data_IF_813142319077
#
_entry.id   IF_813142319077
#
_cell.length_a   1.000
_cell.length_b   1.000
_cell.length_c   1.000
_cell.angle_alpha   90.00
_cell.angle_beta   90.00
_cell.angle_gamma   90.00
#
_symmetry.space_group_name_H-M   'P 1'
#
loop_
_entity.id
_entity.type
_entity.pdbx_description
1 polymer ?
#
# COMPACT_ATOMS: atom_id res chain seq x y z
N UNK A 1 13.81 -57.63 -30.17
CA UNK A 1 12.68 -57.10 -29.47
C UNK A 1 13.46 -56.16 -28.91
N UNK A 2 13.94 -56.92 -27.49
CA UNK A 2 14.33 -55.80 -25.92
C UNK A 2 14.98 -54.07 -26.90
N UNK A 3 16.16 -54.61 -27.08
CA UNK A 3 16.81 -53.28 -27.63
C UNK A 3 15.99 -52.14 -28.96
N UNK A 4 14.83 -52.63 -29.38
CA UNK A 4 13.95 -51.79 -30.16
C UNK A 4 13.08 -51.22 -29.31
N UNK A 5 12.53 -51.65 -28.21
CA UNK A 5 11.81 -51.20 -27.40
C UNK A 5 12.51 -50.39 -26.56
N UNK A 6 13.77 -50.71 -25.97
CA UNK A 6 14.45 -49.56 -25.56
C UNK A 6 14.54 -47.96 -26.32
N UNK A 7 14.59 -47.85 -27.59
CA UNK A 7 14.52 -47.29 -28.75
C UNK A 7 14.13 -46.40 -28.64
N UNK A 8 12.39 -47.10 -28.72
CA UNK A 8 11.12 -46.76 -28.76
C UNK A 8 10.85 -45.94 -27.60
N UNK A 9 11.19 -46.37 -26.21
CA UNK A 9 10.86 -45.52 -25.17
C UNK A 9 11.70 -44.67 -25.20
N UNK A 10 13.32 -44.49 -25.21
CA UNK A 10 14.05 -42.90 -25.18
C UNK A 10 13.60 -42.12 -26.45
N UNK A 11 13.21 -42.49 -27.10
CA UNK A 11 12.06 -41.69 -28.21
C UNK A 11 11.46 -41.00 -27.54
N UNK A 12 10.16 -42.02 -26.90
CA UNK A 12 9.06 -41.07 -26.40
C UNK A 12 9.68 -40.67 -25.29
N UNK A 13 10.28 -40.68 -24.33
CA UNK A 13 10.56 -39.92 -23.14
C UNK A 13 11.63 -38.67 -23.77
N UNK A 14 12.27 -38.89 -24.70
CA UNK A 14 12.56 -38.03 -25.13
C UNK A 14 11.75 -36.41 -25.50
N UNK A 15 10.54 -37.15 -26.52
CA UNK A 15 9.45 -36.16 -26.80
C UNK A 15 8.60 -35.70 -25.64
N UNK A 16 8.51 -36.61 -25.02
CA UNK A 16 7.94 -36.12 -23.44
C UNK A 16 8.11 -35.34 -22.48
N UNK A 17 9.90 -35.09 -22.42
CA UNK A 17 10.75 -34.34 -21.97
C UNK A 17 10.58 -33.29 -22.64
N UNK A 18 10.60 -32.63 -23.69
CA UNK A 18 10.79 -31.34 -24.91
C UNK A 18 9.59 -30.92 -24.26
N UNK A 19 8.21 -31.38 -24.03
CA UNK A 19 7.18 -30.56 -23.92
C UNK A 19 7.14 -30.61 -22.69
N UNK A 20 7.16 -31.23 -21.72
CA UNK A 20 7.39 -30.68 -20.70
C UNK A 20 8.18 -29.39 -20.10
N UNK A 21 9.43 -29.57 -20.81
CA UNK A 21 10.19 -27.73 -20.65
C UNK A 21 9.30 -26.87 -21.11
N UNK A 22 8.65 -27.39 -22.19
CA UNK A 22 7.63 -26.23 -22.88
C UNK A 22 6.46 -25.42 -21.39
N UNK A 23 5.60 -26.39 -21.16
CA UNK A 23 5.10 -26.35 -20.58
C UNK A 23 5.23 -25.13 -19.03
N UNK A 24 6.61 -26.06 -18.72
CA UNK A 24 7.27 -25.73 -17.19
C UNK A 24 7.62 -23.84 -17.87
N UNK A 25 8.24 -23.63 -19.07
CA UNK A 25 8.49 -22.06 -19.59
C UNK A 25 7.08 -21.05 -19.82
N UNK A 26 6.39 -21.79 -20.14
CA UNK A 26 5.18 -20.91 -20.12
C UNK A 26 4.35 -20.34 -18.61
N UNK A 27 4.67 -21.60 -17.72
CA UNK A 27 4.53 -21.13 -16.35
C UNK A 27 5.03 -20.08 -15.81
N UNK A 28 6.45 -20.31 -16.22
CA UNK A 28 7.28 -19.38 -15.49
C UNK A 28 7.04 -18.06 -16.11
N UNK A 29 6.93 -18.28 -17.65
CA UNK A 29 6.80 -16.50 -17.58
C UNK A 29 5.54 -15.99 -17.35
N UNK A 30 4.48 -16.60 -17.17
CA UNK A 30 3.32 -16.06 -16.69
C UNK A 30 3.52 -16.03 -15.08
N UNK A 31 4.52 -16.14 -14.40
CA UNK A 31 4.78 -15.94 -12.82
C UNK A 31 6.27 -14.35 -12.97
N UNK A 32 6.47 -14.73 -13.80
CA UNK A 32 7.40 -13.63 -14.23
C UNK A 32 6.62 -12.32 -14.84
N UNK A 33 5.50 -12.42 -15.24
CA UNK A 33 4.74 -11.27 -15.48
C UNK A 33 3.81 -10.43 -14.28
N UNK A 34 4.01 -11.55 -13.12
CA UNK A 34 3.29 -10.96 -11.86
C UNK A 34 4.57 -9.82 -11.34
N UNK A 35 5.39 -10.11 -11.32
CA UNK A 35 6.58 -9.62 -10.96
C UNK A 35 6.90 -8.43 -11.64
N UNK A 36 6.88 -8.43 -12.81
CA UNK A 36 7.20 -7.32 -13.98
C UNK A 36 5.34 -6.61 -13.63
N UNK A 37 4.81 -6.91 -13.11
CA UNK A 37 3.01 -5.69 -13.15
C UNK A 37 2.64 -5.69 -14.50
N UNK A 38 3.00 -6.64 -15.83
CA UNK A 38 2.50 -6.27 -16.68
C UNK A 38 0.86 -6.25 -16.79
N UNK A 39 0.23 -5.61 -17.50
CA UNK A 39 -0.84 -5.39 -17.74
C UNK A 39 -2.08 -5.90 -18.36
N UNK A 40 -1.25 -7.15 -19.19
CA UNK A 40 -2.03 -8.13 -19.63
C UNK A 40 -2.96 -9.43 -18.70
N UNK A 41 -4.03 -10.19 -18.75
CA UNK A 41 -4.11 -11.45 -18.47
C UNK A 41 -2.95 -12.23 -18.98
N UNK A 42 -2.79 -13.09 -17.96
CA UNK A 42 -1.70 -14.28 -18.60
C UNK A 42 -2.67 -15.27 -19.19
N UNK A 43 -1.94 -16.17 -20.50
CA UNK A 43 -3.01 -17.11 -21.25
C UNK A 43 -1.61 -18.15 -21.77
N UNK A 44 -1.93 -18.78 -21.17
CA UNK A 44 -1.14 -20.40 -21.23
C UNK A 44 -1.68 -21.53 -22.01
N UNK A 45 -1.16 -22.24 -22.40
CA UNK A 45 -1.33 -23.86 -22.91
C UNK A 45 -2.91 -24.50 -22.28
N UNK A 46 -3.98 -24.56 -22.86
CA UNK A 46 -5.15 -25.45 -22.75
C UNK A 46 -5.29 -26.40 -21.54
N UNK A 47 -4.40 -26.89 -21.36
CA UNK A 47 -3.71 -28.39 -20.43
C UNK A 47 -3.49 -27.59 -19.28
N UNK A 48 -3.23 -26.01 -19.24
CA UNK A 48 -2.53 -25.46 -18.09
C UNK A 48 -3.76 -24.68 -17.57
N UNK A 49 -4.74 -24.52 -18.10
CA UNK A 49 -5.97 -23.42 -17.78
C UNK A 49 -6.25 -23.22 -16.37
N UNK A 50 -5.80 -24.23 -15.50
CA UNK A 50 -6.22 -24.14 -13.50
C UNK A 50 -5.07 -23.16 -13.53
N UNK A 51 -3.82 -23.54 -13.88
CA UNK A 51 -2.77 -22.63 -13.59
C UNK A 51 -2.63 -21.13 -14.04
N UNK A 52 -3.16 -20.82 -15.42
CA UNK A 52 -3.54 -19.51 -16.24
C UNK A 52 -4.56 -19.08 -14.77
N UNK A 53 -5.63 -19.78 -14.67
CA UNK A 53 -6.43 -18.73 -13.63
C UNK A 53 -6.23 -18.67 -12.35
N UNK A 54 -5.05 -19.46 -11.87
CA UNK A 54 -4.51 -19.07 -10.71
C UNK A 54 -3.60 -17.92 -10.82
N UNK A 55 -2.72 -17.65 -11.88
CA UNK A 55 -1.76 -16.22 -12.02
C UNK A 55 -2.63 -15.39 -12.22
N UNK A 56 -3.74 -15.02 -12.68
CA UNK A 56 -4.76 -14.09 -12.80
C UNK A 56 -5.27 -13.73 -11.59
N UNK A 57 -5.66 -14.73 -11.00
CA UNK A 57 -6.65 -14.43 -9.97
C UNK A 57 -5.05 -13.60 -8.66
N UNK A 58 -3.91 -14.20 -8.43
CA UNK A 58 -3.20 -13.65 -8.12
C UNK A 58 -2.33 -12.23 -8.15
N UNK A 59 -2.90 -11.95 -9.74
CA UNK A 59 -2.33 -11.00 -10.34
C UNK A 59 -3.01 -9.52 -9.56
N UNK A 60 -4.81 -9.84 -9.82
CA UNK A 60 -5.87 -9.17 -8.84
C UNK A 60 -5.98 -9.10 -7.82
N UNK A 61 -5.19 -9.78 -7.11
CA UNK A 61 -5.07 -9.36 -5.58
C UNK A 61 -3.94 -8.67 -5.40
N UNK A 62 -2.88 -8.83 -5.63
CA UNK A 62 -2.02 -7.81 -6.24
C UNK A 62 -2.09 -6.49 -6.46
N UNK A 63 -3.21 -6.25 -7.35
CA UNK A 63 -3.53 -4.97 -7.87
C UNK A 63 -4.30 -4.21 -6.93
N UNK A 64 -5.34 -5.22 -6.20
CA UNK A 64 -6.19 -4.85 -5.24
C UNK A 64 -5.11 -4.26 -3.77
N UNK A 65 -4.54 -4.96 -3.46
CA UNK A 65 -3.96 -4.69 -1.90
C UNK A 65 -3.00 -3.26 -2.93
N UNK A 66 -2.27 -3.13 -3.88
CA UNK A 66 -1.77 -2.03 -4.34
C UNK A 66 -2.52 -0.69 -4.08
N UNK A 67 -3.66 -0.82 -4.66
CA UNK A 67 -4.86 0.20 -5.09
C UNK A 67 -5.02 0.56 -3.41
N UNK A 68 -5.48 -0.58 -2.54
CA UNK A 68 -6.01 -0.42 -1.23
C UNK A 68 -4.28 0.47 -0.12
N UNK A 69 -3.61 -0.34 -0.44
CA UNK A 69 -2.43 0.51 0.49
C UNK A 69 -2.29 1.95 -0.21
N UNK A 70 -2.37 2.46 -1.39
CA UNK A 70 -2.28 3.56 -1.75
C UNK A 70 -3.36 4.36 -1.26
N UNK A 71 -4.32 3.92 -0.93
CA UNK A 71 -5.88 4.57 -0.60
C UNK A 71 -5.38 4.95 1.04
N UNK A 72 -4.68 3.90 1.18
CA UNK A 72 -4.50 4.28 3.16
C UNK A 72 -3.96 4.79 3.50
N UNK A 73 -2.23 5.70 2.46
CA UNK A 73 -1.05 6.22 2.61
C UNK A 73 -2.05 7.49 2.21
N UNK A 74 -2.70 7.53 1.34
CA UNK A 74 -3.54 8.98 0.92
C UNK A 74 -4.27 9.31 2.07
N UNK A 75 -5.43 8.78 2.77
CA UNK A 75 -5.81 8.99 4.29
C UNK A 75 -5.07 9.29 5.23
N UNK A 76 -3.83 8.59 4.87
CA UNK A 76 -2.72 8.83 6.53
C UNK A 76 -2.40 10.34 6.29
N UNK A 77 -1.83 10.78 4.65
CA UNK A 77 -1.54 12.30 4.60
C UNK A 77 -2.75 13.14 4.41
N UNK A 78 -3.64 12.99 4.31
CA UNK A 78 -4.87 14.19 4.14
C UNK A 78 -4.87 14.20 6.01
N UNK A 79 -5.34 13.22 6.81
CA UNK A 79 -5.26 13.20 8.20
C UNK A 79 -4.25 14.31 8.85
N UNK A 80 -2.97 13.55 8.60
CA UNK A 80 -1.97 15.30 8.54
C UNK A 80 -1.84 16.07 8.57
N UNK A 81 -2.38 16.45 7.36
CA UNK A 81 -2.76 17.91 7.03
C UNK A 81 -3.59 18.69 7.38
N UNK A 82 -4.41 17.92 7.88
CA UNK A 82 -5.83 18.15 8.65
C UNK A 82 -5.28 18.53 10.32
N UNK A 83 -4.59 17.56 10.82
CA UNK A 83 -4.49 17.55 12.30
C UNK A 83 -3.13 19.13 12.24
N UNK A 84 -2.37 19.07 10.91
CA UNK A 84 -1.67 20.14 11.43
C UNK A 84 -1.82 21.63 10.63
N UNK A 85 -3.27 21.77 10.79
CA UNK A 85 -4.02 23.05 10.10
C UNK A 85 -4.70 23.47 11.40
N UNK A 86 -4.93 21.75 12.02
CA UNK A 86 -5.93 22.50 13.25
C UNK A 86 -5.38 22.33 14.68
N UNK A 87 -4.04 22.10 14.28
CA UNK A 87 -2.46 22.49 15.51
C UNK A 87 -1.88 23.84 15.02
N UNK A 88 -2.03 24.33 14.09
CA UNK A 88 -1.52 25.56 13.93
C UNK A 88 -2.13 26.65 14.79
N UNK A 89 -3.65 26.54 14.36
CA UNK A 89 -4.50 27.90 15.07
C UNK A 89 -4.41 27.90 16.38
N UNK A 90 -4.42 27.31 17.07
CA UNK A 90 -3.97 27.46 18.70
C UNK A 90 -3.13 27.81 18.93
N UNK A 91 -1.81 26.98 18.35
CA UNK A 91 -0.54 27.49 18.51
C UNK A 91 0.04 28.95 18.31
N UNK A 92 -0.53 29.38 16.83
CA UNK A 92 -0.47 31.01 16.51
C UNK A 92 -1.31 31.58 17.78
N UNK A 93 -2.34 31.38 18.18
CA UNK A 93 -3.24 32.12 19.19
C UNK A 93 -2.27 32.05 20.81
N UNK A 94 -1.25 30.88 21.22
CA UNK A 94 -1.29 30.91 22.31
C UNK A 94 0.55 31.52 22.25
N UNK A 95 1.09 31.66 21.02
CA UNK A 95 2.27 32.95 20.98
C UNK A 95 1.64 34.14 21.08
N UNK A 96 0.69 34.37 20.11
CA UNK A 96 -0.39 35.95 20.52
C UNK A 96 0.02 36.15 21.89
N UNK A 97 -0.83 35.69 22.59
CA UNK A 97 -1.21 35.58 23.93
C UNK A 97 0.26 36.17 24.90
N UNK A 98 1.42 35.45 24.79
CA UNK A 98 2.52 34.99 25.66
C UNK A 98 3.37 36.50 25.09
N UNK A 99 2.95 36.85 23.44
CA UNK A 99 3.39 37.47 23.23
C UNK A 99 3.11 39.42 24.12
N UNK A 100 1.67 39.41 24.28
CA UNK A 100 1.51 40.01 24.86
C UNK A 100 1.29 40.68 26.30
N UNK A 101 1.72 39.20 26.80
CA UNK A 101 1.98 38.88 27.98
C UNK A 101 3.49 39.21 28.81
N UNK A 102 4.36 39.53 27.42
CA UNK A 102 6.13 40.04 27.29
C UNK A 102 5.98 41.24 27.16
N UNK A 103 5.00 41.60 25.95
CA UNK A 103 5.32 42.97 25.81
C UNK A 103 4.50 44.30 26.72
N UNK A 104 3.40 43.96 27.16
CA UNK A 104 2.53 44.45 28.58
C UNK A 104 3.44 44.36 29.75
N UNK A 105 3.77 45.47 30.78
CA UNK A 105 4.13 45.51 32.25
C UNK A 105 3.04 45.30 33.36
N UNK A 106 2.01 45.69 32.85
CA UNK A 106 0.86 45.30 33.77
C UNK A 106 -0.32 45.03 32.59
N UNK A 107 -0.55 43.60 32.94
CA UNK A 107 -1.92 42.94 32.53
C UNK A 107 -2.55 42.84 32.84
N UNK A 108 -3.57 43.16 32.18
CA UNK A 108 -5.62 43.31 32.84
C UNK A 108 -5.79 42.15 33.68
N UNK A 109 -6.50 41.82 34.99
CA UNK A 109 -6.97 40.99 35.80
C UNK A 109 -8.26 40.05 34.84
N UNK A 110 -8.68 40.58 33.75
CA UNK A 110 -9.45 40.28 32.66
C UNK A 110 -8.89 39.75 31.33
N UNK A 111 -7.85 40.01 31.08
CA UNK A 111 -6.94 39.37 30.03
C UNK A 111 -6.47 38.13 30.60
N UNK A 112 -5.84 38.18 31.44
CA UNK A 112 -5.64 36.77 32.68
C UNK A 112 -6.53 35.80 32.46
N UNK A 113 -7.59 35.95 33.03
CA UNK A 113 -8.55 35.09 32.80
C UNK A 113 -8.83 34.32 31.89
N UNK A 114 -9.04 35.37 30.40
CA UNK A 114 -9.64 35.29 29.08
C UNK A 114 -8.47 34.35 28.64
N UNK A 115 -7.27 34.35 28.58
CA UNK A 115 -6.01 33.39 28.89
C UNK A 115 -6.20 31.98 29.03
N UNK A 116 -6.19 32.14 30.70
CA UNK A 116 -6.72 30.86 31.42
C UNK A 116 -7.67 30.07 30.85
N UNK A 117 -8.47 30.63 30.59
CA UNK A 117 -9.93 29.90 29.51
C UNK A 117 -9.83 29.46 28.54
N UNK A 118 -8.78 30.04 28.02
CA UNK A 118 -8.07 29.47 26.79
C UNK A 118 -7.56 29.01 26.77
N UNK A 119 -6.21 28.43 27.28
CA UNK A 119 -5.68 27.69 27.66
C UNK A 119 -6.35 26.06 28.61
N UNK A 120 -7.32 26.65 28.78
CA UNK A 120 -8.19 24.95 29.68
C UNK A 120 -8.93 24.82 28.08
N UNK A 121 -9.75 25.69 27.19
CA UNK A 121 -10.06 25.04 26.08
C UNK A 121 -9.38 24.21 25.07
N UNK A 122 -8.45 24.99 24.56
CA UNK A 122 -7.10 24.07 24.03
C UNK A 122 -6.40 22.69 24.72
N UNK A 123 -6.12 22.47 26.16
CA UNK A 123 -6.00 21.38 26.39
C UNK A 123 -7.48 20.42 26.31
N UNK A 124 -8.33 21.18 26.49
CA UNK A 124 -9.59 20.04 26.07
C UNK A 124 -9.88 19.63 25.03
N UNK A 125 -9.44 20.18 23.99
CA UNK A 125 -9.96 20.47 22.35
C UNK A 125 -8.82 19.40 22.04
N UNK A 126 -7.00 19.48 22.55
CA UNK A 126 -6.05 18.85 21.68
C UNK A 126 -6.56 17.23 22.32
N UNK A 127 -6.65 16.92 23.69
CA UNK A 127 -6.89 15.56 24.70
C UNK A 127 -8.44 14.88 24.03
N UNK A 128 -9.42 15.52 22.79
CA UNK A 128 -10.14 14.95 22.04
C UNK A 128 -9.51 14.40 20.91
N UNK A 129 -8.57 14.50 20.55
CA UNK A 129 -7.75 14.01 19.10
C UNK A 129 -6.64 13.30 19.40
#
# INVERSE_FOLDING_TARGET
MILAMVIVFFIIFRVYLNWFTKYFSEINQGIDSLIKEDVGEVALSPELLAIEKKINSIKHILEQRKFETQMAEQRKNELIVYLAHDLKTPLTSVIGYLTLLRDESQISEELAKKIFIYFVWIRQSVLKI
#
